data_IF_586824068010
#
_entry.id   IF_586824068010
#
_cell.length_a   1.000
_cell.length_b   1.000
_cell.length_c   1.000
_cell.angle_alpha   90.00
_cell.angle_beta   90.00
_cell.angle_gamma   90.00
#
_symmetry.space_group_name_H-M   'P 1'
#
loop_
_entity.id
_entity.type
_entity.pdbx_description
1 polymer ?
#
# COMPACT_ATOMS: atom_id res chain seq x y z
N UNK A 1 -10.97 -59.21 1.68
CA UNK A 1 -10.59 -57.95 1.83
C UNK A 1 -9.19 -57.62 2.08
N UNK A 2 -8.25 -58.10 1.28
CA UNK A 2 -6.46 -58.10 1.73
C UNK A 2 -6.11 -57.62 0.34
N UNK A 3 -5.32 -56.19 0.47
CA UNK A 3 -4.30 -55.74 -0.34
C UNK A 3 -4.56 -54.08 -0.24
N UNK A 4 -4.50 -53.50 1.00
CA UNK A 4 -4.30 -52.09 0.66
C UNK A 4 -3.45 -51.53 1.27
N UNK A 5 -2.42 -52.38 1.68
CA UNK A 5 -0.55 -51.59 1.90
C UNK A 5 0.11 -50.89 1.05
N UNK A 6 0.40 -49.89 0.20
CA UNK A 6 1.14 -49.61 -1.02
C UNK A 6 2.47 -49.59 -0.21
N UNK A 7 3.26 -50.48 -1.44
CA UNK A 7 4.82 -50.42 -0.54
C UNK A 7 5.34 -48.76 -0.92
N UNK A 8 6.32 -48.35 -0.71
CA UNK A 8 7.57 -47.41 -0.78
C UNK A 8 7.39 -46.64 -2.52
N UNK A 9 6.94 -47.41 -3.44
CA UNK A 9 7.17 -47.10 -4.83
C UNK A 9 5.90 -47.00 -5.19
N UNK A 10 5.01 -47.50 -4.85
CA UNK A 10 3.42 -46.74 -4.96
C UNK A 10 3.33 -45.76 -4.40
N UNK A 11 3.47 -45.57 -3.00
CA UNK A 11 2.92 -44.47 -2.04
C UNK A 11 3.94 -42.99 -2.52
N UNK A 12 4.95 -43.38 -3.36
CA UNK A 12 5.84 -42.22 -3.88
C UNK A 12 5.35 -41.71 -5.02
N UNK A 13 4.68 -42.33 -5.90
CA UNK A 13 4.04 -41.86 -6.97
C UNK A 13 2.74 -41.29 -6.58
N UNK A 14 2.23 -42.03 -5.55
CA UNK A 14 0.47 -41.54 -4.95
C UNK A 14 0.91 -39.94 -4.50
N UNK A 15 1.56 -39.64 -3.79
CA UNK A 15 2.01 -38.71 -2.94
C UNK A 15 2.45 -37.61 -3.86
N UNK A 16 3.19 -37.91 -4.90
CA UNK A 16 4.15 -37.43 -5.33
C UNK A 16 5.45 -36.88 -4.66
N UNK A 17 6.00 -37.47 -3.38
CA UNK A 17 7.26 -37.53 -2.63
C UNK A 17 7.76 -38.56 -3.64
N UNK A 18 9.27 -38.54 -3.40
CA UNK A 18 10.83 -39.20 -3.98
C UNK A 18 10.32 -40.67 -2.75
N UNK A 19 10.80 -41.76 -3.68
CA UNK A 19 11.52 -42.61 -1.99
C UNK A 19 12.16 -42.38 -1.53
N UNK A 20 13.40 -41.27 -1.69
CA UNK A 20 14.30 -40.79 -0.90
C UNK A 20 13.66 -39.81 0.04
N UNK A 21 12.66 -39.39 -0.32
CA UNK A 21 11.96 -38.11 0.89
C UNK A 21 11.24 -39.11 1.47
N UNK A 22 10.38 -39.80 1.52
CA UNK A 22 9.75 -41.14 2.06
C UNK A 22 10.38 -41.84 3.14
N UNK A 23 11.81 -42.16 2.64
CA UNK A 23 12.79 -42.75 3.84
C UNK A 23 13.21 -41.54 4.44
N UNK A 24 13.35 -40.44 4.31
CA UNK A 24 13.77 -39.09 5.20
C UNK A 24 12.84 -38.54 6.51
N UNK A 25 11.45 -39.48 5.63
CA UNK A 25 10.51 -38.60 6.61
C UNK A 25 10.20 -39.94 7.74
N UNK A 26 10.71 -40.95 7.11
CA UNK A 26 10.19 -42.62 8.55
C UNK A 26 11.58 -41.87 9.46
N UNK A 27 12.63 -41.67 8.51
CA UNK A 27 13.79 -41.13 9.73
C UNK A 27 13.23 -40.19 11.00
N UNK A 28 12.65 -38.55 10.36
CA UNK A 28 12.36 -37.75 11.38
C UNK A 28 11.00 -38.14 11.75
N UNK A 29 10.45 -39.19 12.36
CA UNK A 29 8.93 -39.25 12.77
C UNK A 29 8.16 -38.87 12.05
N UNK A 30 8.39 -38.44 10.90
CA UNK A 30 6.89 -37.56 10.65
C UNK A 30 5.94 -38.25 10.06
N UNK A 31 6.56 -39.33 9.28
CA UNK A 31 5.54 -40.25 8.15
C UNK A 31 6.09 -42.08 8.17
N UNK A 32 5.61 -42.45 9.42
CA UNK A 32 6.18 -43.69 10.16
C UNK A 32 5.65 -44.83 8.91
N UNK A 33 6.37 -45.46 8.31
CA UNK A 33 5.85 -47.17 7.33
C UNK A 33 4.75 -47.55 8.38
N UNK A 34 3.62 -47.96 8.06
CA UNK A 34 2.93 -49.15 9.14
C UNK A 34 4.01 -50.61 9.45
N UNK A 35 4.38 -50.44 8.16
CA UNK A 35 5.09 -51.71 8.20
C UNK A 35 6.79 -51.84 7.39
N UNK A 36 7.50 -51.94 8.51
CA UNK A 36 8.97 -51.75 7.67
C UNK A 36 9.41 -54.05 7.84
N UNK A 37 9.91 -54.41 6.54
CA UNK A 37 9.98 -55.82 6.16
C UNK A 37 11.37 -56.34 7.16
N UNK A 38 11.42 -56.98 8.33
CA UNK A 38 12.86 -57.07 9.56
C UNK A 38 13.84 -57.63 8.47
N UNK A 39 13.84 -58.19 7.44
CA UNK A 39 15.00 -58.80 6.49
C UNK A 39 15.47 -57.88 5.24
N UNK A 40 14.52 -57.35 4.52
CA UNK A 40 15.04 -56.68 3.59
C UNK A 40 14.82 -55.13 3.90
N UNK A 41 14.31 -54.76 4.69
CA UNK A 41 14.00 -53.33 5.07
C UNK A 41 12.79 -52.89 4.59
N UNK A 42 12.22 -53.30 4.11
CA UNK A 42 11.07 -52.61 2.55
C UNK A 42 9.79 -52.18 3.23
N UNK A 43 9.35 -50.71 2.95
CA UNK A 43 8.81 -50.22 3.54
C UNK A 43 6.93 -50.30 2.95
N UNK A 44 6.20 -50.20 3.93
CA UNK A 44 4.66 -50.58 3.34
C UNK A 44 3.97 -49.66 4.45
N UNK A 45 3.32 -48.75 3.33
CA UNK A 45 2.35 -47.55 4.06
C UNK A 45 0.58 -48.50 4.06
N UNK A 46 -0.04 -47.69 5.06
CA UNK A 46 -1.68 -47.89 4.92
C UNK A 46 -2.15 -47.31 4.30
N UNK A 47 -3.81 -47.41 3.98
CA UNK A 47 -4.28 -46.71 2.81
C UNK A 47 -4.50 -44.94 3.83
N UNK A 48 -4.67 -44.89 4.99
CA UNK A 48 -4.91 -43.21 5.87
C UNK A 48 -3.53 -42.48 5.58
N UNK A 49 -2.69 -43.12 5.51
CA UNK A 49 -1.00 -42.46 5.43
C UNK A 49 -0.84 -42.16 3.96
N UNK A 50 -1.80 -42.44 2.87
CA UNK A 50 -1.49 -41.85 1.24
C UNK A 50 -1.88 -40.41 1.63
N UNK A 51 -3.43 -40.10 2.67
CA UNK A 51 -3.44 -39.12 2.41
C UNK A 51 -2.56 -37.89 3.44
N UNK A 52 -2.13 -38.44 4.60
CA UNK A 52 -1.23 -37.68 5.03
C UNK A 52 -0.32 -37.87 4.26
N UNK A 53 0.64 -38.32 3.29
CA UNK A 53 1.49 -38.43 2.53
C UNK A 53 1.50 -37.07 1.56
N UNK A 54 0.16 -37.02 1.22
CA UNK A 54 -0.49 -35.99 -0.40
C UNK A 54 -0.29 -34.64 0.48
N UNK A 55 -0.69 -34.60 1.64
CA UNK A 55 -0.81 -33.27 2.99
C UNK A 55 0.48 -33.27 3.04
N UNK A 56 1.23 -33.81 3.37
CA UNK A 56 2.42 -33.56 4.18
C UNK A 56 3.42 -32.76 2.42
N UNK A 57 3.29 -33.57 1.08
CA UNK A 57 3.73 -32.81 0.22
C UNK A 57 3.14 -31.56 -0.43
N UNK A 58 2.13 -30.92 0.18
CA UNK A 58 1.30 -29.88 -0.08
C UNK A 58 2.28 -28.49 0.73
N UNK A 59 2.36 -29.38 2.24
CA UNK A 59 2.54 -28.17 2.79
C UNK A 59 4.40 -28.14 3.22
N UNK A 60 5.12 -29.27 2.24
CA UNK A 60 6.38 -29.14 2.47
C UNK A 60 6.49 -28.06 1.14
N UNK A 61 6.03 -28.15 0.22
CA UNK A 61 5.91 -27.27 -1.14
C UNK A 61 5.67 -25.86 -1.00
N UNK A 62 5.34 -25.29 0.27
CA UNK A 62 4.32 -24.31 0.60
C UNK A 62 5.57 -23.45 1.68
N UNK A 63 6.86 -24.79 2.00
CA UNK A 63 7.90 -24.43 3.05
C UNK A 63 7.35 -24.18 4.33
N UNK A 64 6.22 -24.89 4.32
CA UNK A 64 6.19 -25.38 6.14
C UNK A 64 7.19 -26.31 6.88
N UNK A 65 8.16 -25.26 8.29
CA UNK A 65 9.03 -26.23 8.93
C UNK A 65 8.41 -27.81 9.64
N UNK A 66 9.62 -28.20 8.99
CA UNK A 66 8.97 -29.70 9.80
C UNK A 66 8.39 -30.36 10.59
N UNK A 67 8.45 -29.72 11.87
CA UNK A 67 8.02 -29.72 13.04
C UNK A 67 6.63 -29.50 13.29
N UNK A 68 6.46 -28.33 12.77
CA UNK A 68 4.53 -27.53 12.30
C UNK A 68 4.25 -28.83 11.56
N UNK A 69 4.84 -28.90 10.30
CA UNK A 69 4.04 -30.23 9.42
C UNK A 69 3.35 -31.56 10.53
N UNK A 70 4.81 -32.19 11.47
CA UNK A 70 4.70 -33.06 12.50
C UNK A 70 3.26 -32.67 13.51
N UNK A 71 3.01 -31.02 13.79
CA UNK A 71 2.07 -30.91 14.56
C UNK A 71 0.88 -31.18 13.85
N UNK A 72 0.38 -30.94 12.20
CA UNK A 72 -0.60 -30.40 11.24
C UNK A 72 -1.06 -31.94 11.15
N UNK A 73 -0.35 -33.09 10.81
CA UNK A 73 -0.33 -34.26 10.55
C UNK A 73 -0.87 -35.35 11.83
N UNK A 74 -0.36 -34.74 13.52
CA UNK A 74 -1.06 -35.12 14.63
C UNK A 74 -2.30 -34.82 14.50
N UNK A 75 -3.11 -33.25 14.57
CA UNK A 75 -3.97 -32.81 14.24
C UNK A 75 -4.98 -33.52 13.22
N UNK A 76 -4.39 -33.78 12.27
CA UNK A 76 -5.59 -33.98 11.31
C UNK A 76 -5.92 -35.66 11.52
N UNK A 77 -4.49 -36.16 12.04
CA UNK A 77 -5.64 -37.69 12.30
C UNK A 77 -6.27 -38.01 13.57
N UNK A 78 -5.81 -36.32 14.36
CA UNK A 78 -6.31 -36.90 15.76
C UNK A 78 -8.38 -35.82 16.25
N UNK A 79 -8.69 -35.58 14.79
CA UNK A 79 -9.73 -34.34 14.82
C UNK A 79 -9.64 -33.16 15.18
N UNK A 80 -8.61 -33.17 15.43
CA UNK A 80 -7.86 -31.69 16.08
C UNK A 80 -8.01 -30.30 14.59
N UNK A 81 -8.84 -30.24 14.16
CA UNK A 81 -9.48 -29.08 13.26
C UNK A 81 -8.92 -27.63 13.54
N UNK A 82 -8.92 -27.15 15.01
CA UNK A 82 -8.74 -26.50 15.62
C UNK A 82 -7.27 -25.43 15.39
N UNK A 83 -6.43 -27.25 15.78
CA UNK A 83 -5.03 -26.36 16.12
C UNK A 83 -4.74 -26.53 14.19
N UNK A 84 -5.08 -27.86 13.45
CA UNK A 84 -4.51 -27.51 12.14
C UNK A 84 -4.62 -26.35 11.56
N UNK A 85 -6.21 -25.91 11.85
CA UNK A 85 -6.37 -24.50 11.07
C UNK A 85 -5.49 -22.73 11.66
N UNK A 86 -5.06 -23.34 13.33
CA UNK A 86 -4.32 -22.13 13.47
C UNK A 86 -2.90 -22.16 13.21
N UNK A 87 -1.97 -23.22 13.17
CA UNK A 87 -0.85 -23.87 12.46
C UNK A 87 -0.87 -23.22 11.11
N UNK A 88 -1.82 -23.66 10.44
CA UNK A 88 -1.85 -22.77 9.01
C UNK A 88 -2.04 -21.75 8.82
N UNK A 89 -2.73 -21.05 8.84
CA UNK A 89 -3.10 -19.33 9.52
C UNK A 89 -1.44 -18.92 10.13
N UNK A 90 -1.06 -19.34 10.97
CA UNK A 90 0.52 -19.00 11.31
C UNK A 90 1.96 -19.03 10.46
N UNK A 91 1.60 -19.82 9.77
CA UNK A 91 2.71 -19.93 8.67
C UNK A 91 1.76 -19.14 7.37
N UNK A 92 0.95 -19.12 7.16
CA UNK A 92 0.65 -17.78 5.92
C UNK A 92 1.30 -16.46 6.59
N UNK A 93 0.78 -15.97 7.93
CA UNK A 93 1.14 -15.14 8.34
C UNK A 93 2.74 -14.73 8.24
N UNK A 94 3.62 -16.05 8.50
CA UNK A 94 5.56 -15.82 7.96
C UNK A 94 5.53 -15.92 6.89
N UNK A 95 4.50 -16.77 5.74
CA UNK A 95 5.33 -16.50 4.40
C UNK A 95 4.57 -15.22 4.17
N UNK A 96 3.87 -14.23 4.39
CA UNK A 96 3.29 -12.81 4.20
C UNK A 96 4.36 -11.87 4.72
N UNK A 97 4.52 -12.08 5.69
CA UNK A 97 5.75 -10.89 6.56
C UNK A 97 6.73 -11.28 5.64
N UNK A 98 7.64 -12.63 5.18
CA UNK A 98 8.48 -12.71 4.65
C UNK A 98 8.43 -12.35 2.88
N UNK A 99 7.76 -11.99 1.97
CA UNK A 99 7.51 -11.42 1.29
C UNK A 99 7.68 -9.83 1.19
N UNK A 100 6.76 -9.62 2.27
CA UNK A 100 6.82 -8.06 2.83
C UNK A 100 8.63 -7.77 2.66
N UNK A 101 9.24 -8.52 3.85
CA UNK A 101 10.72 -7.98 4.13
C UNK A 101 11.13 -8.34 3.25
N UNK A 102 11.12 -9.05 1.89
CA UNK A 102 11.74 -9.34 0.65
C UNK A 102 11.42 -7.80 -0.40
N UNK A 103 9.87 -7.53 -0.26
CA UNK A 103 9.60 -6.60 -1.01
C UNK A 103 10.72 -5.31 -0.63
N UNK A 104 10.79 -4.88 0.44
CA UNK A 104 11.35 -3.92 1.19
C UNK A 104 12.95 -3.54 1.07
N UNK A 105 13.54 -5.23 1.07
CA UNK A 105 14.93 -5.43 0.32
C UNK A 105 14.99 -5.13 -0.94
N UNK A 106 14.17 -5.53 -1.91
CA UNK A 106 14.28 -5.24 -3.11
C UNK A 106 14.04 -3.92 -3.53
N UNK A 107 13.36 -3.19 -2.96
CA UNK A 107 12.87 -2.03 -3.51
C UNK A 107 13.95 -1.35 -2.80
N UNK A 108 14.90 -1.39 -1.66
CA UNK A 108 15.79 -0.80 -0.87
C UNK A 108 16.95 -0.73 -2.10
N UNK A 109 17.35 -1.90 -2.87
CA UNK A 109 18.05 -2.70 -3.55
C UNK A 109 17.94 -1.67 -5.06
N UNK A 110 16.97 -1.68 -5.50
CA UNK A 110 16.21 -0.84 -7.13
C UNK A 110 16.88 0.82 -6.58
N UNK A 111 16.34 1.17 -5.11
CA UNK A 111 16.90 2.19 -5.37
C UNK A 111 17.97 2.86 -5.35
N UNK A 112 19.15 1.86 -4.53
CA UNK A 112 20.41 2.01 -4.63
C UNK A 112 20.98 1.89 -6.10
N UNK A 113 20.65 0.51 -7.27
CA UNK A 113 20.94 0.85 -8.63
C UNK A 113 20.21 2.06 -9.34
N UNK A 114 19.17 2.41 -9.25
CA UNK A 114 18.95 3.89 -9.41
C UNK A 114 19.56 4.67 -9.41
N UNK A 115 20.07 5.07 -8.37
CA UNK A 115 21.04 5.88 -7.28
C UNK A 115 22.83 6.13 -8.20
N UNK A 116 22.96 4.74 -8.80
CA UNK A 116 24.37 4.32 -9.48
C UNK A 116 24.06 4.73 -11.14
N UNK A 117 22.92 3.98 -11.35
CA UNK A 117 22.28 4.11 -12.93
C UNK A 117 22.68 5.29 -13.35
N UNK A 118 21.59 6.47 -12.68
CA UNK A 118 21.42 7.98 -12.68
C UNK A 118 22.65 8.56 -11.94
N UNK A 119 23.66 8.83 -11.68
CA UNK A 119 24.61 9.60 -10.75
C UNK A 119 24.23 10.42 -11.22
N UNK A 120 23.65 11.56 -10.64
CA UNK A 120 23.80 12.89 -10.20
C UNK A 120 23.41 14.16 -12.01
N UNK A 121 22.46 13.78 -11.85
CA UNK A 121 21.64 15.55 -12.34
C UNK A 121 21.56 16.26 -10.72
N UNK A 122 22.04 17.25 -10.29
CA UNK A 122 22.18 18.16 -9.06
C UNK A 122 20.73 18.56 -9.29
N UNK A 123 19.69 18.30 -8.55
CA UNK A 123 18.62 19.46 -7.84
C UNK A 123 19.31 20.66 -7.59
N UNK A 124 19.32 21.80 -7.69
CA UNK A 124 19.82 22.68 -6.96
C UNK A 124 20.83 23.57 -8.73
N UNK A 125 20.62 23.78 -9.45
CA UNK A 125 21.11 25.06 -10.25
C UNK A 125 20.28 25.58 -11.47
N UNK A 126 18.67 25.24 -11.40
CA UNK A 126 17.94 25.38 -12.33
C UNK A 126 17.26 27.38 -11.49
N UNK A 127 17.63 28.32 -11.85
CA UNK A 127 16.66 28.76 -11.73
C UNK A 127 15.07 28.71 -12.52
N UNK A 128 14.05 28.72 -11.94
CA UNK A 128 12.64 28.55 -12.44
C UNK A 128 11.78 30.16 -12.16
N UNK A 129 11.19 30.61 -12.90
CA UNK A 129 10.23 31.86 -13.06
C UNK A 129 8.79 31.69 -13.29
N UNK A 130 8.12 31.27 -13.15
CA UNK A 130 6.86 31.49 -13.75
C UNK A 130 5.77 31.93 -12.72
N UNK A 131 4.67 32.25 -13.92
CA UNK A 131 3.65 32.62 -13.35
C UNK A 131 2.08 31.97 -13.53
N UNK A 132 0.97 32.17 -12.28
CA UNK A 132 0.42 31.26 -12.62
C UNK A 132 -0.77 32.26 -12.11
N UNK A 133 -2.40 31.75 -12.46
CA UNK A 133 -3.16 32.29 -11.69
C UNK A 133 -3.15 31.88 -9.94
N UNK A 134 -3.36 33.16 -8.87
CA UNK A 134 -3.73 33.14 -7.89
C UNK A 134 -4.94 32.19 -6.84
N UNK A 135 -5.72 32.00 -7.93
CA UNK A 135 -7.26 31.20 -7.34
C UNK A 135 -6.64 29.79 -7.74
N UNK A 136 -6.20 29.62 -8.61
CA UNK A 136 -5.64 28.18 -9.59
C UNK A 136 -4.42 27.49 -8.56
N UNK A 137 -3.23 28.24 -7.84
CA UNK A 137 -2.76 28.29 -7.16
C UNK A 137 -3.19 27.54 -5.51
N UNK A 138 -3.88 28.84 -5.52
CA UNK A 138 -4.37 28.21 -3.99
C UNK A 138 -5.19 27.01 -3.68
N UNK A 139 -6.49 26.70 -4.70
CA UNK A 139 -7.04 25.70 -4.99
C UNK A 139 -6.06 24.68 -5.26
N UNK A 140 -5.15 24.68 -5.72
CA UNK A 140 -3.86 23.14 -5.82
C UNK A 140 -2.92 23.09 -4.33
N UNK A 141 -2.91 24.10 -4.19
CA UNK A 141 -2.34 24.28 -2.69
C UNK A 141 -3.30 23.51 -1.35
N UNK A 142 -4.39 24.01 -1.40
CA UNK A 142 -5.85 23.11 -0.25
C UNK A 142 -5.69 22.13 -0.91
N UNK A 143 -5.74 21.49 -2.04
CA UNK A 143 -6.01 19.89 -2.35
C UNK A 143 -5.12 19.34 -2.09
N UNK A 144 -3.72 19.74 -1.82
CA UNK A 144 -2.73 18.38 -1.62
C UNK A 144 -2.14 18.77 0.07
N UNK A 145 -2.54 20.23 0.65
CA UNK A 145 -2.07 20.09 1.98
C UNK A 145 -2.61 19.39 2.96
N UNK A 146 -3.59 18.96 3.12
CA UNK A 146 -4.25 17.96 4.35
C UNK A 146 -3.22 16.97 4.21
N UNK A 147 -2.62 16.48 3.37
CA UNK A 147 -1.62 15.18 3.16
C UNK A 147 -0.33 15.00 3.42
N UNK A 148 0.02 16.63 4.07
CA UNK A 148 1.59 16.93 4.32
C UNK A 148 1.71 16.56 5.67
N UNK A 149 3.01 15.97 6.23
CA UNK A 149 3.32 15.33 7.26
C UNK A 149 3.22 16.75 8.43
N UNK A 150 2.69 16.56 9.68
CA UNK A 150 3.30 17.31 10.48
C UNK A 150 4.12 17.15 11.97
N UNK A 151 4.25 15.65 11.41
CA UNK A 151 5.22 15.49 12.45
C UNK A 151 7.27 15.69 12.31
N UNK A 152 7.24 16.37 13.26
CA UNK A 152 8.84 16.74 13.47
C UNK A 152 9.48 15.46 13.35
N UNK A 153 9.52 14.53 13.61
CA UNK A 153 10.26 13.01 13.22
C UNK A 153 10.31 12.54 12.13
N UNK A 154 9.60 13.64 11.42
CA UNK A 154 9.79 13.05 9.71
C UNK A 154 10.27 14.33 9.22
N UNK A 155 11.85 15.03 9.41
CA UNK A 155 11.59 16.23 8.71
C UNK A 155 11.64 16.06 7.16
N UNK A 156 11.80 15.47 6.87
CA UNK A 156 11.82 14.80 5.06
C UNK A 156 10.60 14.88 4.61
N UNK A 157 9.47 14.62 4.83
CA UNK A 157 8.20 15.05 4.97
C UNK A 157 7.03 16.07 5.17
N UNK A 158 8.15 16.94 6.07
CA UNK A 158 7.34 18.41 6.87
C UNK A 158 7.31 19.64 5.68
N UNK A 159 7.28 18.96 4.53
CA UNK A 159 7.00 20.18 3.15
C UNK A 159 7.00 19.72 2.19
N UNK A 160 5.91 20.56 0.90
CA UNK A 160 5.46 19.77 0.05
C UNK A 160 6.59 19.60 -1.36
N UNK A 161 6.32 18.93 -2.09
CA UNK A 161 7.00 18.77 -3.50
C UNK A 161 6.28 19.95 -4.32
N UNK A 162 6.87 20.82 -4.88
CA UNK A 162 6.95 21.87 -6.05
C UNK A 162 7.73 21.00 -6.88
N UNK A 163 7.05 20.67 -8.50
CA UNK A 163 7.48 19.90 -9.99
C UNK A 163 7.03 20.87 -10.89
N UNK A 164 7.92 21.75 -10.79
CA UNK A 164 7.52 22.53 -12.48
C UNK A 164 8.20 21.87 -13.41
N UNK A 165 7.53 21.78 -14.69
CA UNK A 165 7.79 20.97 -15.69
C UNK A 165 7.05 21.85 -16.73
N UNK A 166 7.77 22.35 -18.12
CA UNK A 166 6.67 22.98 -19.20
C UNK A 166 5.94 23.86 -18.20
N UNK A 167 4.46 24.14 -19.12
CA UNK A 167 3.50 24.71 -18.41
C UNK A 167 2.55 24.01 -17.21
N UNK A 168 3.07 23.23 -16.49
CA UNK A 168 2.69 22.59 -15.19
C UNK A 168 3.52 22.99 -14.12
N UNK A 169 3.03 23.15 -12.97
CA UNK A 169 3.18 23.55 -11.39
C UNK A 169 2.67 21.80 -10.66
N UNK A 170 2.91 20.61 -10.56
CA UNK A 170 2.51 19.79 -9.39
C UNK A 170 3.20 20.24 -8.44
N UNK A 171 1.75 19.89 -7.39
CA UNK A 171 1.96 20.13 -5.72
C UNK A 171 2.12 18.72 -5.52
N UNK A 172 2.62 18.29 -4.50
CA UNK A 172 2.41 16.95 -3.96
C UNK A 172 3.20 16.80 -2.39
N UNK A 173 2.02 16.64 -1.87
CA UNK A 173 2.21 15.93 -0.49
C UNK A 173 1.65 15.04 0.53
N UNK A 174 2.61 14.26 1.33
CA UNK A 174 2.84 12.74 1.77
C UNK A 174 3.16 12.77 3.21
N UNK A 175 2.46 11.76 3.99
CA UNK A 175 2.68 11.70 5.40
C UNK A 175 3.33 10.32 6.03
N UNK A 176 3.52 9.13 4.47
CA UNK A 176 3.86 7.60 4.55
C UNK A 176 2.35 6.87 4.38
N UNK A 177 0.86 7.38 4.71
CA UNK A 177 0.15 6.83 4.49
C UNK A 177 -0.59 7.71 3.68
N UNK A 178 -1.03 8.57 3.27
CA UNK A 178 -1.52 9.06 2.12
C UNK A 178 -0.32 9.95 1.31
N UNK A 179 -1.03 10.21 -0.14
CA UNK A 179 -0.72 11.51 -0.94
C UNK A 179 -1.91 11.84 -1.67
N UNK A 180 -1.36 13.31 -1.96
CA UNK A 180 -2.32 14.06 -2.57
C UNK A 180 -1.39 14.79 -3.68
N UNK A 181 -2.27 14.79 -5.01
CA UNK A 181 -1.47 15.26 -6.24
C UNK A 181 -2.71 16.46 -6.79
N UNK A 182 -1.88 17.90 -6.82
CA UNK A 182 -2.93 18.43 -7.90
C UNK A 182 -1.91 19.07 -8.59
N UNK A 183 -2.93 20.21 -9.48
CA UNK A 183 -1.70 20.78 -10.57
C UNK A 183 -2.68 22.51 -10.33
N UNK A 184 -1.32 23.21 -10.91
CA UNK A 184 -1.59 24.32 -11.23
C UNK A 184 -1.10 25.00 -12.53
N UNK A 185 -1.60 25.33 -13.28
CA UNK A 185 -1.15 26.21 -14.71
C UNK A 185 -0.36 27.14 -14.51
N UNK A 186 0.55 26.80 -15.39
CA UNK A 186 1.88 28.01 -15.57
C UNK A 186 2.03 28.64 -16.43
N UNK A 187 2.86 29.77 -16.65
CA UNK A 187 3.49 30.30 -17.93
C UNK A 187 4.79 31.05 -17.68
N UNK A 188 5.45 31.14 -18.69
CA UNK A 188 6.95 31.90 -18.58
C UNK A 188 8.19 31.02 -18.39
N UNK A 189 7.63 29.51 -17.59
CA UNK A 189 8.90 28.60 -17.64
C UNK A 189 9.25 27.93 -18.88
N UNK A 190 10.29 28.16 -19.51
CA UNK A 190 10.49 26.96 -20.79
C UNK A 190 11.87 26.11 -20.30
N UNK A 191 12.34 26.09 -19.35
CA UNK A 191 13.52 25.75 -18.27
C UNK A 191 13.29 24.03 -18.32
N UNK A 192 14.50 23.20 -18.08
CA UNK A 192 14.45 22.04 -17.76
C UNK A 192 13.35 22.03 -16.58
N UNK A 193 13.15 20.51 -16.08
CA UNK A 193 12.03 20.43 -14.86
C UNK A 193 12.98 20.55 -13.66
N UNK A 194 12.08 21.22 -12.95
CA UNK A 194 12.94 21.76 -11.92
C UNK A 194 11.92 21.37 -10.70
N UNK A 195 12.34 20.68 -9.41
CA UNK A 195 11.96 20.38 -8.34
C UNK A 195 12.37 20.77 -7.22
N UNK A 196 11.52 21.48 -6.47
CA UNK A 196 12.17 21.78 -5.25
C UNK A 196 10.69 21.61 -3.64
N UNK A 197 11.52 21.26 -3.03
CA UNK A 197 10.85 20.90 -1.57
C UNK A 197 10.68 21.98 -0.49
N UNK A 198 9.01 22.90 -0.41
CA UNK A 198 8.63 23.84 0.17
C UNK A 198 8.50 23.39 1.52
N UNK A 199 9.00 23.63 2.54
CA UNK A 199 9.02 24.07 4.12
C UNK A 199 7.19 23.97 3.98
N UNK A 200 6.62 23.14 4.87
CA UNK A 200 5.14 23.71 5.68
C UNK A 200 4.38 24.82 5.59
N UNK A 201 5.26 25.83 6.85
CA UNK A 201 4.93 26.81 6.86
C UNK A 201 5.18 27.99 5.84
N UNK A 202 6.09 27.61 4.78
CA UNK A 202 6.47 28.48 3.99
C UNK A 202 5.29 28.73 3.17
N UNK A 203 4.80 27.06 2.52
CA UNK A 203 3.67 27.06 2.16
C UNK A 203 2.10 27.41 2.21
N UNK A 204 1.80 27.55 3.97
CA UNK A 204 0.65 28.50 4.27
C UNK A 204 0.95 29.91 4.01
N UNK A 205 2.37 30.20 4.09
CA UNK A 205 2.41 31.59 4.04
C UNK A 205 2.19 32.26 2.55
N UNK A 206 2.80 31.35 1.77
CA UNK A 206 2.10 31.38 0.16
C UNK A 206 0.60 31.45 0.24
N UNK A 207 0.36 30.18 0.80
CA UNK A 207 -1.08 30.33 0.64
C UNK A 207 -2.44 31.85 0.91
N UNK A 208 -1.52 32.30 1.76
CA UNK A 208 -2.69 33.33 2.63
C UNK A 208 -2.05 34.54 1.79
N UNK A 209 -0.99 34.67 0.65
CA UNK A 209 -1.09 35.66 -0.27
C UNK A 209 -1.56 35.74 -1.45
N UNK A 210 -2.89 34.34 -1.58
CA UNK A 210 -3.30 33.79 -2.61
C UNK A 210 -4.98 34.51 -2.53
N UNK A 211 -5.36 34.96 -2.13
CA UNK A 211 -6.46 35.75 -1.95
C UNK A 211 -7.34 36.49 -3.05
N UNK A 212 -6.50 37.21 -3.87
CA UNK A 212 -6.41 37.98 -5.05
C UNK A 212 -6.98 37.63 -6.29
N UNK A 213 -7.91 37.93 -7.30
CA UNK A 213 -7.23 37.03 -8.65
C UNK A 213 -6.07 37.27 -9.51
N UNK A 214 -5.40 38.51 -8.98
CA UNK A 214 -4.38 39.00 -10.10
C UNK A 214 -3.30 37.88 -10.39
N UNK A 215 -2.12 37.90 -11.18
CA UNK A 215 -1.56 36.65 -11.24
C UNK A 215 0.06 36.98 -10.16
N UNK A 216 0.33 35.47 -10.14
CA UNK A 216 0.80 35.78 -8.69
C UNK A 216 2.49 35.07 -9.76
N UNK A 217 3.85 35.65 -9.15
CA UNK A 217 4.94 34.92 -9.48
C UNK A 217 5.45 34.34 -8.97
N UNK A 218 6.19 32.98 -9.24
CA UNK A 218 6.77 31.85 -8.42
C UNK A 218 8.53 31.92 -9.13
N UNK A 219 9.20 32.02 -8.08
CA UNK A 219 10.89 32.04 -8.27
C UNK A 219 11.65 30.95 -7.46
N UNK A 220 12.04 30.00 -8.15
CA UNK A 220 12.95 28.99 -7.22
C UNK A 220 14.28 29.30 -7.62
N UNK A 221 15.46 29.88 -7.46
CA UNK A 221 16.93 30.16 -7.06
C UNK A 221 17.26 29.62 -6.14
N UNK A 222 18.23 28.50 -6.64
CA UNK A 222 18.96 27.87 -5.67
C UNK A 222 17.90 27.00 -4.80
N UNK A 223 18.28 26.84 -3.69
CA UNK A 223 17.79 26.59 -2.25
C UNK A 223 16.29 27.77 -1.55
N UNK A 224 16.44 28.98 -2.64
CA UNK A 224 15.63 29.47 -2.17
C UNK A 224 14.09 29.68 -3.30
N UNK A 225 13.11 29.48 -2.35
CA UNK A 225 11.47 29.94 -2.82
C UNK A 225 11.06 31.47 -2.97
N UNK A 226 10.52 31.64 -3.42
CA UNK A 226 9.50 32.93 -3.66
C UNK A 226 8.49 33.12 -4.19
N UNK A 227 7.17 33.63 -3.21
CA UNK A 227 6.00 34.16 -3.98
C UNK A 227 5.53 35.43 -4.00
N UNK A 228 5.44 36.00 -4.91
CA UNK A 228 5.07 36.98 -4.87
C UNK A 228 3.41 37.66 -5.51
N UNK A 229 2.95 38.62 -4.92
CA UNK A 229 1.78 38.68 -5.28
C UNK A 229 1.57 40.38 -4.87
N UNK A 230 1.67 40.91 -6.29
CA UNK A 230 1.26 42.41 -6.01
C UNK A 230 2.54 43.13 -5.16
N UNK A 231 2.32 43.66 -4.26
CA UNK A 231 3.61 44.10 -3.32
C UNK A 231 3.70 43.44 -1.78
N UNK A 232 2.95 42.15 -2.15
CA UNK A 232 3.58 41.30 -0.58
C UNK A 232 4.03 39.55 -1.65
N UNK A 233 4.91 39.36 -0.46
CA UNK A 233 5.96 38.40 -0.63
C UNK A 233 6.00 37.47 0.53
N UNK A 234 6.04 36.20 -0.36
CA UNK A 234 6.33 34.94 1.02
C UNK A 234 7.59 34.02 0.36
N UNK A 235 9.15 34.43 0.76
CA UNK A 235 10.09 33.76 0.92
C UNK A 235 10.63 32.72 1.84
N UNK A 236 11.60 32.04 1.49
CA UNK A 236 12.14 30.78 2.10
C UNK A 236 13.03 30.23 1.89
N UNK A 237 13.83 29.02 2.83
CA UNK A 237 14.34 28.01 1.95
C UNK A 237 14.08 26.82 1.79
N UNK A 238 14.18 25.78 0.49
CA UNK A 238 13.52 24.46 0.90
C UNK A 238 14.43 23.72 1.49
N UNK A 239 13.69 22.73 1.71
CA UNK A 239 14.23 21.27 2.41
C UNK A 239 15.30 20.29 0.84
N UNK A 240 16.32 20.77 1.74
CA UNK A 240 17.45 19.79 0.95
C UNK A 240 17.63 18.54 0.53
N UNK A 241 16.39 17.74 1.12
CA UNK A 241 16.03 16.23 0.68
C UNK A 241 15.24 15.99 -0.14
N UNK A 242 15.50 14.58 -0.45
CA UNK A 242 14.58 14.17 -1.72
C UNK A 242 13.49 13.91 -1.09
N UNK A 243 12.24 14.21 -2.14
CA UNK A 243 11.17 13.89 -2.09
C UNK A 243 10.60 12.19 -2.59
N UNK A 244 9.99 11.34 -2.38
CA UNK A 244 9.54 10.13 -2.60
C UNK A 244 9.14 10.43 -4.57
N UNK A 245 9.53 9.65 -5.20
CA UNK A 245 9.00 9.89 -6.81
C UNK A 245 7.33 9.20 -6.85
N UNK A 246 6.52 10.17 -6.96
CA UNK A 246 5.13 10.09 -7.08
C UNK A 246 4.94 10.15 -8.39
N UNK A 247 5.42 10.09 -9.42
CA UNK A 247 4.93 10.01 -10.54
C UNK A 247 4.58 7.42 -10.49
N UNK A 248 5.43 7.12 -9.84
CA UNK A 248 5.26 6.56 -10.17
C UNK A 248 4.04 5.43 -9.62
N UNK A 249 3.07 6.33 -8.80
CA UNK A 249 2.28 6.05 -8.19
C UNK A 249 1.12 6.62 -8.72
N UNK A 250 1.18 7.46 -9.91
CA UNK A 250 -0.04 7.85 -10.86
C UNK A 250 -0.66 6.64 -11.54
N UNK A 251 0.68 5.51 -12.40
CA UNK A 251 -0.07 4.40 -12.60
C UNK A 251 -0.44 3.12 -11.84
N UNK A 252 -1.22 3.49 -11.03
CA UNK A 252 -1.80 2.29 -9.86
C UNK A 252 -2.31 1.29 -10.73
N UNK A 253 -2.22 0.06 -10.93
CA UNK A 253 -3.17 -0.95 -11.49
C UNK A 253 -4.52 -0.68 -11.72
N UNK A 254 -5.44 -0.94 -12.37
CA UNK A 254 -7.19 -0.93 -12.58
C UNK A 254 -7.42 -1.39 -11.51
N UNK A 255 -8.23 -0.79 -10.64
CA UNK A 255 -9.04 -1.05 -9.72
C UNK A 255 -10.80 -1.21 -9.94
N UNK A 256 -11.69 -1.50 -9.18
CA UNK A 256 -13.04 -1.22 -9.51
C UNK A 256 -13.48 0.26 -9.40
N UNK A 257 -13.65 0.75 -10.17
CA UNK A 257 -14.18 2.13 -10.59
C UNK A 257 -15.34 2.45 -9.62
N UNK A 258 -15.86 3.34 -8.96
CA UNK A 258 -17.33 3.77 -8.30
C UNK A 258 -17.26 5.19 -8.10
N UNK A 259 -18.74 5.66 -9.12
CA UNK A 259 -18.82 7.37 -9.03
C UNK A 259 -20.02 7.31 -7.88
N UNK A 260 -19.67 8.53 -6.94
CA UNK A 260 -19.98 8.63 -5.54
C UNK A 260 -20.30 10.31 -5.20
N UNK A 261 -21.55 10.32 -5.14
CA UNK A 261 -21.82 11.85 -4.90
C UNK A 261 -21.55 12.38 -3.57
N UNK A 262 -20.36 13.59 -3.89
CA UNK A 262 -19.32 13.92 -2.31
C UNK A 262 -19.87 13.99 -1.26
N UNK A 263 -21.00 14.65 -0.98
CA UNK A 263 -22.23 15.12 0.35
C UNK A 263 -23.21 13.79 0.71
N UNK A 264 -23.59 13.05 -0.50
CA UNK A 264 -24.27 11.49 0.46
C UNK A 264 -23.02 10.54 0.59
N UNK A 265 -22.11 10.72 0.16
CA UNK A 265 -21.29 9.66 0.24
C UNK A 265 -20.17 9.88 1.85
N UNK A 266 -19.88 11.15 2.20
CA UNK A 266 -19.47 11.95 3.03
C UNK A 266 -20.44 11.71 4.55
N UNK A 267 -21.61 12.18 3.95
CA UNK A 267 -22.47 11.93 4.96
C UNK A 267 -23.03 10.03 5.80
N UNK A 268 -22.58 9.27 4.98
CA UNK A 268 -22.67 7.66 5.12
C UNK A 268 -21.18 7.34 5.74
N UNK A 269 -20.13 8.05 5.24
CA UNK A 269 -18.83 8.12 5.96
C UNK A 269 -19.06 8.42 7.41
N UNK A 270 -19.88 9.44 8.27
CA UNK A 270 -19.84 9.86 9.12
C UNK A 270 -20.53 9.46 9.97
N UNK A 271 -21.83 8.76 9.50
CA UNK A 271 -22.56 8.03 9.98
C UNK A 271 -22.54 6.91 10.07
N UNK A 272 -21.93 6.11 9.50
CA UNK A 272 -21.77 4.40 8.86
C UNK A 272 -21.11 3.86 9.89
N UNK A 273 -20.47 2.71 9.80
CA UNK A 273 -19.92 2.02 11.08
C UNK A 273 -18.76 2.27 11.03
N UNK A 274 -18.23 2.06 12.26
CA UNK A 274 -16.18 2.67 12.42
C UNK A 274 -15.74 1.55 12.62
N UNK A 275 -14.88 0.93 12.04
CA UNK A 275 -14.13 0.26 13.08
C UNK A 275 -12.58 1.02 13.64
N UNK A 276 -12.69 -0.42 14.82
CA UNK A 276 -10.95 0.24 15.32
C UNK A 276 -10.01 -0.28 14.94
N UNK A 277 -8.73 0.19 14.30
CA UNK A 277 -7.67 -0.31 14.00
C UNK A 277 -6.79 -0.18 15.43
N UNK A 278 -6.17 -1.37 15.12
CA UNK A 278 -4.76 -2.08 15.94
C UNK A 278 -3.62 -0.75 15.89
N UNK A 279 -3.32 -0.11 15.08
CA UNK A 279 -2.84 1.39 14.90
C UNK A 279 -2.80 2.03 15.42
N UNK A 280 -2.45 2.40 16.21
CA UNK A 280 -2.77 3.58 17.24
C UNK A 280 -1.69 4.35 16.27
N UNK A 281 -2.46 5.48 16.15
CA UNK A 281 -1.94 7.13 15.95
C UNK A 281 -1.00 7.44 16.78
N UNK A 282 -0.12 8.63 17.20
CA UNK A 282 1.05 8.62 17.70
C UNK A 282 0.56 9.39 19.03
N UNK A 283 -0.94 10.38 18.99
CA UNK A 283 -1.45 10.40 20.18
C UNK A 283 -2.10 8.81 21.39
N UNK A 284 -1.99 7.81 20.78
CA UNK A 284 -2.72 6.69 21.13
C UNK A 284 -3.83 6.56 20.70
N UNK A 285 -4.24 7.03 20.19
CA UNK A 285 -5.95 7.28 19.75
C UNK A 285 -6.29 5.81 18.58
N UNK A 286 -6.79 5.32 18.66
CA UNK A 286 -7.27 4.22 17.60
C UNK A 286 -7.81 4.96 16.47
N UNK A 287 -6.91 3.98 15.20
CA UNK A 287 -7.64 5.56 14.48
C UNK A 287 -8.93 4.26 13.63
N UNK A 288 -9.72 5.24 13.67
CA UNK A 288 -10.58 5.47 12.90
C UNK A 288 -11.10 4.46 11.42
N UNK A 289 -11.90 3.51 11.51
CA UNK A 289 -10.85 2.84 9.99
C UNK A 289 -12.78 2.58 9.32
N UNK A 290 -12.53 3.04 7.80
CA UNK A 290 -13.93 2.43 7.29
C UNK A 290 -13.63 1.45 6.03
N UNK A 291 -14.27 0.68 6.36
CA UNK A 291 -14.03 -0.87 5.06
C UNK A 291 -15.29 -0.65 3.96
N UNK A 292 -14.38 0.21 2.67
CA UNK A 292 -15.14 -0.14 1.71
C UNK A 292 -15.26 -1.29 0.49
N UNK A 293 -16.40 -1.58 -0.37
CA UNK A 293 -16.64 -2.43 -1.26
C UNK A 293 -17.73 -1.47 -2.32
N UNK A 294 -17.05 -1.96 -3.71
CA UNK A 294 -17.65 -1.91 -4.92
C UNK A 294 -18.48 -2.95 -4.67
N UNK A 295 -20.18 -2.49 -5.05
CA UNK A 295 -21.34 -3.16 -5.22
C UNK A 295 -21.18 -3.30 -6.71
N UNK A 296 -22.07 -5.08 -7.03
CA UNK A 296 -21.88 -5.02 -8.28
C UNK A 296 -22.15 -3.76 -9.19
N UNK A 297 -23.53 -3.45 -9.00
CA UNK A 297 -23.81 -1.97 -9.30
C UNK A 297 -23.07 -0.87 -9.16
N UNK A 298 -21.74 -1.33 -9.03
CA UNK A 298 -20.99 0.08 -8.98
C UNK A 298 -21.03 0.89 -7.84
N UNK A 299 -21.44 0.87 -7.21
CA UNK A 299 -22.21 1.86 -6.03
C UNK A 299 -20.76 1.65 -4.50
N UNK A 300 -20.08 2.12 -4.18
CA UNK A 300 -19.52 2.06 -3.14
C UNK A 300 -20.12 1.84 -1.63
N UNK A 301 -20.40 1.03 -1.26
CA UNK A 301 -20.59 0.36 0.41
C UNK A 301 -19.64 0.90 1.21
N UNK A 302 -19.69 1.40 2.78
CA UNK A 302 -19.36 1.42 3.44
C UNK A 302 -20.11 0.04 4.79
N UNK A 303 -18.93 -1.23 4.37
CA UNK A 303 -19.02 -2.40 5.16
C UNK A 303 -19.43 -2.41 7.02
N UNK A 304 -20.49 -3.37 7.06
CA UNK A 304 -20.65 -3.68 8.70
C UNK A 304 -19.23 -4.37 9.06
N UNK A 305 -19.42 -4.27 10.77
CA UNK A 305 -18.45 -5.08 11.22
C UNK A 305 -19.00 -6.73 11.09
N UNK A 306 -18.24 -7.77 10.31
CA UNK A 306 -18.40 -8.95 10.46
C UNK A 306 -18.60 -8.85 8.78
N UNK A 307 -18.58 -7.88 8.10
CA UNK A 307 -19.07 -8.00 6.61
C UNK A 307 -17.81 -8.21 5.72
N UNK A 308 -16.51 -9.03 6.11
CA UNK A 308 -15.22 -8.64 5.33
C UNK A 308 -15.28 -9.55 4.02
N UNK A 309 -15.95 -8.81 2.46
CA UNK A 309 -15.49 -9.65 1.54
C UNK A 309 -14.06 -9.83 1.27
N UNK A 310 -13.67 -10.82 0.37
CA UNK A 310 -12.16 -10.96 0.18
C UNK A 310 -11.61 -9.69 -0.68
N UNK A 311 -12.67 -9.00 -1.21
CA UNK A 311 -12.50 -7.43 -1.98
C UNK A 311 -12.49 -6.65 -1.19
N UNK A 312 -12.72 -6.06 -0.26
CA UNK A 312 -12.86 -4.98 0.75
C UNK A 312 -11.79 -4.27 0.81
N UNK A 313 -11.82 -3.28 0.49
CA UNK A 313 -10.75 -2.35 1.49
C UNK A 313 -10.68 -1.85 2.56
N UNK A 314 -10.14 -1.53 3.72
CA UNK A 314 -10.25 -0.80 4.71
C UNK A 314 -8.71 0.77 4.95
N UNK A 315 -9.61 1.77 4.64
CA UNK A 315 -8.78 2.87 5.47
C UNK A 315 -9.05 3.74 6.80
N UNK A 316 -7.95 4.21 6.49
CA UNK A 316 -8.14 5.93 7.56
C UNK A 316 -9.49 6.51 7.00
N UNK A 317 -10.75 6.44 8.07
CA UNK A 317 -12.08 7.37 8.21
C UNK A 317 -11.18 8.87 7.88
N UNK A 318 -10.50 9.73 8.63
CA UNK A 318 -10.41 10.95 8.83
C UNK A 318 -9.30 11.50 7.33
N UNK A 319 -8.62 10.22 7.08
CA UNK A 319 -7.86 10.56 5.77
C UNK A 319 -8.90 10.17 4.77
N UNK A 320 -9.64 9.51 4.42
CA UNK A 320 -10.89 9.49 3.35
C UNK A 320 -11.83 11.04 3.38
N UNK A 321 -11.97 11.14 4.48
CA UNK A 321 -13.02 12.50 4.80
C UNK A 321 -12.48 13.41 4.21
N UNK A 322 -11.06 13.36 4.47
CA UNK A 322 -10.60 14.91 4.10
C UNK A 322 -9.62 15.18 2.20
N UNK A 323 -9.46 13.48 2.20
CA UNK A 323 -9.49 13.15 0.55
C UNK A 323 -11.06 13.90 0.15
N UNK A 324 -11.83 13.30 0.24
CA UNK A 324 -13.33 14.12 -0.46
C UNK A 324 -13.37 15.23 -0.05
N UNK A 325 -12.98 16.49 0.97
CA UNK A 325 -12.94 17.32 1.84
C UNK A 325 -12.06 18.25 0.59
N UNK A 326 -10.75 17.53 0.16
CA UNK A 326 -10.35 18.00 -1.39
C UNK A 326 -10.21 18.17 -2.36
N UNK A 327 -11.24 17.33 -2.96
CA UNK A 327 -11.56 17.20 -3.83
C UNK A 327 -12.47 18.51 -4.62
N UNK A 328 -13.42 18.82 -3.88
CA UNK A 328 -14.10 20.41 -3.71
C UNK A 328 -14.97 20.18 -5.26
N UNK A 329 -15.52 18.74 -5.27
CA UNK A 329 -16.56 18.41 -6.41
C UNK A 329 -17.77 17.75 -6.04
N UNK A 330 -19.16 18.17 -6.78
CA UNK A 330 -20.09 17.38 -6.15
C UNK A 330 -19.77 15.88 -6.54
N UNK A 331 -19.39 15.37 -7.55
CA UNK A 331 -19.30 14.21 -8.00
C UNK A 331 -17.96 13.80 -8.39
N UNK A 332 -17.64 12.22 -7.39
CA UNK A 332 -15.84 12.22 -7.65
C UNK A 332 -15.73 10.39 -7.91
N UNK A 333 -14.72 9.89 -7.98
CA UNK A 333 -14.41 8.69 -8.55
C UNK A 333 -13.19 8.16 -7.84
N UNK A 334 -13.73 7.26 -7.18
CA UNK A 334 -13.48 5.87 -5.98
C UNK A 334 -13.02 5.16 -6.65
N UNK A 335 -11.59 4.85 -6.67
CA UNK A 335 -11.09 3.71 -7.34
C UNK A 335 -10.32 2.45 -5.93
N UNK A 336 -11.07 1.35 -6.56
CA UNK A 336 -10.50 0.02 -5.22
C UNK A 336 -9.91 -0.83 -6.23
N UNK A 337 -8.65 -0.94 -5.50
CA UNK A 337 -7.82 -2.24 -6.06
C UNK A 337 -8.43 -3.72 -5.29
N UNK A 338 -6.85 -4.27 -4.73
CA UNK A 338 -7.27 -5.35 -4.44
C UNK A 338 -6.68 -4.82 -2.76
N UNK A 339 -7.34 -5.52 -1.77
CA UNK A 339 -7.27 -5.18 0.01
C UNK A 339 -5.76 -4.62 0.63
N UNK A 340 -4.62 -4.60 -0.55
CA UNK A 340 -3.58 -4.36 -0.11
C UNK A 340 -2.71 -3.60 -1.34
N UNK A 341 -3.65 -2.64 -2.02
CA UNK A 341 -3.51 -1.68 -2.84
C UNK A 341 -3.62 -0.20 -2.54
N UNK A 342 -3.43 0.61 -2.74
CA UNK A 342 -4.11 2.05 -2.65
C UNK A 342 -5.41 2.32 -2.93
N UNK A 343 -6.32 3.03 -2.08
CA UNK A 343 -7.84 3.57 -2.54
C UNK A 343 -7.56 4.94 -3.05
N UNK A 344 -7.47 5.13 -4.72
CA UNK A 344 -7.69 6.37 -5.20
C UNK A 344 -8.68 7.23 -5.50
N UNK A 345 -8.88 8.67 -4.70
CA UNK A 345 -9.81 9.49 -5.08
C UNK A 345 -9.58 10.21 -6.25
N UNK A 346 -9.99 10.62 -7.28
CA UNK A 346 -10.06 11.10 -8.47
C UNK A 346 -11.35 12.23 -8.72
N UNK A 347 -10.99 12.80 -9.46
CA UNK A 347 -12.04 14.20 -10.35
C UNK A 347 -11.90 13.72 -11.34
N UNK A 348 -13.16 13.80 -11.65
CA UNK A 348 -13.72 13.50 -13.44
C UNK A 348 -13.31 14.32 -14.45
N UNK A 349 -13.26 15.67 -13.80
CA UNK A 349 -12.73 17.08 -15.29
C UNK A 349 -11.43 16.78 -14.96
N UNK A 350 -10.61 16.82 -13.65
CA UNK A 350 -9.02 16.46 -13.30
C UNK A 350 -8.17 15.75 -13.32
N UNK A 351 -8.05 14.47 -14.23
CA UNK A 351 -6.73 13.32 -14.18
C UNK A 351 -6.05 13.72 -13.44
N UNK A 352 -5.19 14.98 -13.32
CA UNK A 352 -4.12 15.20 -12.46
C UNK A 352 -3.84 15.61 -11.48
N UNK A 353 -5.25 15.80 -10.37
CA UNK A 353 -5.46 15.88 -9.26
C UNK A 353 -5.95 14.66 -8.93
N UNK A 354 -5.46 13.97 -7.96
CA UNK A 354 -5.70 13.26 -7.29
C UNK A 354 -5.55 12.59 -5.79
N UNK A 355 -6.18 11.84 -4.81
CA UNK A 355 -5.29 11.22 -3.26
C UNK A 355 -5.42 10.03 -3.44
N UNK A 356 -4.51 9.33 -2.79
CA UNK A 356 -4.36 7.91 -2.68
C UNK A 356 -4.34 7.86 -1.25
N UNK A 357 -4.63 6.76 -0.56
CA UNK A 357 -4.89 6.30 1.04
C UNK A 357 -4.23 5.14 0.82
N UNK A 358 -3.16 4.70 1.79
CA UNK A 358 -2.61 3.68 2.08
C UNK A 358 -3.66 2.69 2.73
N UNK A 359 -3.87 1.48 2.49
CA UNK A 359 -5.21 0.39 3.17
C UNK A 359 -4.35 0.31 4.16
N UNK A 360 -5.41 -0.32 5.03
CA UNK A 360 -4.91 -1.14 6.72
C UNK A 360 -5.51 -2.21 6.78
N UNK A 361 -4.21 -3.23 6.98
CA UNK A 361 -4.76 -4.42 6.95
C UNK A 361 -5.82 -5.11 8.07
N UNK A 362 -6.91 -5.28 7.97
CA UNK A 362 -7.74 -6.07 8.71
C UNK A 362 -7.56 -7.66 9.22
N UNK A 363 -7.26 -7.74 10.46
CA UNK A 363 -6.91 -8.98 11.16
C UNK A 363 -8.12 -10.21 10.80
N UNK A 364 -8.16 -11.20 10.49
CA UNK A 364 -9.66 -11.97 10.77
C UNK A 364 -9.55 -13.38 11.20
#
# INVERSE_FOLDING_TARGET
MESEMRSIGEMARDSGLSVSALRFYDRAGVLVPAWVDPVSGYRWYGPEQSEEAVVLARLRRAGMPLADIRLVLAGWNGSDSALVRSLLRAHVRRLERGLSDARGEFSTLRALLDHRENPMAPLHTATARLSSSAPELAAALDAVRFAAATDAELPTLGGMLFDIEGEGLHLVATDRYRMAVAQARTTGHGGPRTQVVVPLPLADAMRALLAGEEPVRLTVDGDRVTLESGDRQAAGQSLGHEFPDYRRLVDIPEGRRAHVDTAAFRQALETGPVRAGETRERDGKPCHLSVLRVAENGSVVVCEDGDDAPDSVAVNRDFLLHALAAGARDELVLELGAPTAPLAVRRLDDEHTFSLLMPVRLDH
#
